data_IF_638799962096
#
_entry.id   IF_638799962096
#
_cell.length_a   1.000
_cell.length_b   1.000
_cell.length_c   1.000
_cell.angle_alpha   90.00
_cell.angle_beta   90.00
_cell.angle_gamma   90.00
#
_symmetry.space_group_name_H-M   'P 1'
#
loop_
_entity.id
_entity.type
_entity.pdbx_description
1 polymer ?
#
# COMPACT_ATOMS: atom_id res chain seq x y z
N UNK A 1 -11.12 -10.99 2.48
CA UNK A 1 -10.50 -10.39 3.50
C UNK A 1 -11.08 -9.46 4.68
N UNK A 2 -12.37 -9.17 3.80
CA UNK A 2 -13.04 -8.00 4.45
C UNK A 2 -13.41 -8.15 5.93
N UNK A 3 -14.07 -9.48 6.19
CA UNK A 3 -14.75 -9.88 7.31
C UNK A 3 -13.29 -9.98 8.13
N UNK A 4 -12.61 -10.82 8.01
CA UNK A 4 -11.48 -10.83 9.20
C UNK A 4 -11.04 -9.60 9.33
N UNK A 5 -10.81 -8.92 8.79
CA UNK A 5 -10.05 -7.43 8.91
C UNK A 5 -11.63 -6.66 9.73
N UNK A 6 -12.48 -6.56 9.39
CA UNK A 6 -13.78 -6.16 9.95
C UNK A 6 -13.50 -6.74 11.63
N UNK A 7 -13.65 -7.47 11.59
CA UNK A 7 -13.10 -8.57 13.13
C UNK A 7 -11.83 -7.63 13.64
N UNK A 8 -11.01 -8.28 13.15
CA UNK A 8 -9.51 -7.69 13.61
C UNK A 8 -9.26 -6.12 14.40
N UNK A 9 -9.60 -4.87 13.19
CA UNK A 9 -9.79 -4.09 13.42
C UNK A 9 -10.41 -3.13 14.77
N UNK A 10 -11.46 -4.07 15.42
CA UNK A 10 -12.06 -3.87 16.50
C UNK A 10 -11.28 -3.62 17.87
N UNK A 11 -9.71 -4.75 17.59
CA UNK A 11 -8.93 -5.12 18.57
C UNK A 11 -7.71 -3.78 19.02
N UNK A 12 -7.73 -2.55 18.36
CA UNK A 12 -6.84 -1.84 17.87
C UNK A 12 -7.44 -0.34 17.99
N UNK A 13 -6.89 0.17 19.12
CA UNK A 13 -6.97 1.60 19.78
C UNK A 13 -6.81 2.98 18.97
N UNK A 14 -5.92 2.63 17.93
CA UNK A 14 -5.77 3.42 16.36
C UNK A 14 -5.88 2.64 15.42
N UNK A 15 -6.54 2.61 14.43
CA UNK A 15 -6.64 2.21 12.69
C UNK A 15 -6.49 3.39 12.01
N UNK A 16 -5.54 2.96 11.00
CA UNK A 16 -5.47 4.07 9.62
C UNK A 16 -5.68 3.32 8.43
N UNK A 17 -5.81 3.75 7.69
CA UNK A 17 -5.86 3.15 6.18
C UNK A 17 -5.23 3.88 5.48
N UNK A 18 -4.52 3.16 4.75
CA UNK A 18 -3.96 3.82 3.17
C UNK A 18 -4.85 3.80 1.64
N UNK A 19 -4.74 4.95 1.11
CA UNK A 19 -5.80 4.54 -0.09
C UNK A 19 -4.93 5.21 -1.53
N UNK A 20 -4.84 4.28 -2.52
CA UNK A 20 -4.36 4.86 -3.71
C UNK A 20 -5.57 6.02 -4.74
N UNK A 21 -4.73 7.55 -4.63
CA UNK A 21 -5.74 8.25 -4.97
C UNK A 21 -4.80 9.36 -6.60
N UNK A 22 -4.75 7.93 -7.14
CA UNK A 22 -4.15 8.53 -8.66
C UNK A 22 -4.53 9.76 -9.76
N UNK A 23 -4.48 10.74 -10.00
CA UNK A 23 -4.70 11.39 -11.35
C UNK A 23 -4.85 10.62 -12.67
N UNK A 24 -6.22 10.89 -13.17
CA UNK A 24 -6.04 10.14 -14.43
C UNK A 24 -5.01 10.03 -15.59
N UNK A 25 -4.36 11.23 -15.32
CA UNK A 25 -3.02 11.12 -16.03
C UNK A 25 -2.16 10.36 -15.57
N UNK A 26 -2.64 9.65 -14.39
CA UNK A 26 -1.19 8.95 -13.64
C UNK A 26 -0.59 7.82 -14.97
N UNK A 27 0.78 8.18 -14.54
CA UNK A 27 2.08 7.69 -15.75
C UNK A 27 2.06 5.99 -15.13
N UNK A 28 1.48 5.34 -13.90
CA UNK A 28 1.42 3.90 -13.98
C UNK A 28 0.32 3.26 -14.77
N UNK A 29 -0.31 4.06 -15.71
CA UNK A 29 -1.79 3.49 -16.14
C UNK A 29 -1.10 2.93 -17.83
N UNK A 30 -1.07 1.74 -17.83
CA UNK A 30 -0.99 1.38 -19.41
C UNK A 30 -2.02 2.27 -20.47
N UNK A 31 -2.78 2.53 -20.08
CA UNK A 31 -3.89 3.71 -21.16
C UNK A 31 -3.09 5.05 -20.90
N UNK A 32 -2.39 5.48 -20.22
CA UNK A 32 -1.61 6.75 -20.52
C UNK A 32 -0.40 6.70 -21.84
N UNK A 33 0.17 5.32 -21.79
CA UNK A 33 1.36 4.62 -23.02
C UNK A 33 0.72 4.30 -24.24
N UNK A 34 1.10 5.37 -25.63
CA UNK A 34 0.98 4.49 -26.45
C UNK A 34 1.85 2.92 -26.94
N UNK A 35 0.98 2.03 -27.35
CA UNK A 35 1.73 1.24 -27.73
C UNK A 35 2.35 0.06 -26.60
N UNK A 36 1.84 0.16 -25.40
CA UNK A 36 2.15 -0.38 -24.04
C UNK A 36 0.96 -1.14 -23.53
N UNK A 37 1.35 -2.32 -22.80
CA UNK A 37 0.56 -3.01 -22.47
C UNK A 37 0.23 -3.36 -20.85
N UNK A 38 -0.45 -3.99 -20.23
CA UNK A 38 -0.68 -3.81 -18.98
C UNK A 38 0.06 -4.70 -18.23
N UNK A 39 0.94 -4.74 -17.12
CA UNK A 39 2.40 -5.56 -16.79
C UNK A 39 3.43 -5.01 -17.82
N UNK A 40 3.65 -4.24 -18.71
CA UNK A 40 4.88 -3.91 -19.00
C UNK A 40 5.76 -2.94 -18.32
N UNK A 41 7.19 -3.30 -18.06
CA UNK A 41 7.67 -2.23 -17.46
C UNK A 41 8.29 -1.03 -18.28
N UNK A 42 8.24 -0.04 -17.80
CA UNK A 42 8.71 1.03 -18.63
C UNK A 42 9.49 2.22 -17.32
N UNK A 43 10.70 2.92 -17.88
CA UNK A 43 11.20 3.52 -17.18
C UNK A 43 10.82 5.23 -16.66
N UNK A 44 10.64 5.50 -15.87
CA UNK A 44 9.74 6.88 -15.82
C UNK A 44 10.94 7.75 -14.71
N UNK A 45 11.19 8.69 -15.15
CA UNK A 45 12.70 9.25 -14.43
C UNK A 45 13.69 8.85 -13.74
N UNK A 46 14.13 7.55 -14.50
CA UNK A 46 15.08 6.67 -13.73
C UNK A 46 14.63 5.26 -12.56
N UNK A 47 13.73 4.92 -12.79
CA UNK A 47 12.28 4.86 -12.15
C UNK A 47 11.58 3.18 -12.61
N UNK A 48 12.05 1.92 -12.62
CA UNK A 48 10.83 1.09 -13.50
C UNK A 48 9.91 1.06 -12.74
N UNK A 49 9.15 1.77 -13.93
CA UNK A 49 7.36 1.46 -13.61
C UNK A 49 6.52 0.42 -14.53
N UNK A 50 6.15 -0.77 -13.09
CA UNK A 50 4.98 -1.79 -14.23
C UNK A 50 3.90 -1.03 -14.29
N UNK A 51 3.10 -1.05 -15.53
CA UNK A 51 1.89 -0.87 -15.85
C UNK A 51 1.05 -0.96 -15.20
N UNK A 52 0.63 -0.71 -14.95
CA UNK A 52 -1.07 -1.05 -14.17
C UNK A 52 -2.57 -0.58 -15.00
N UNK A 53 -3.48 -1.79 -14.93
CA UNK A 53 -4.92 -0.99 -15.52
C UNK A 53 -5.15 0.31 -14.73
N UNK A 54 -6.00 1.31 -15.31
CA UNK A 54 -6.40 2.25 -14.93
C UNK A 54 -7.34 1.87 -13.39
N UNK A 55 -7.09 2.44 -12.44
CA UNK A 55 -7.34 2.36 -10.62
C UNK A 55 -7.80 2.91 -9.70
N UNK A 56 -8.13 3.28 -8.81
CA UNK A 56 -8.69 4.03 -7.85
C UNK A 56 -7.81 5.60 -8.46
N UNK A 57 -8.75 5.78 -9.64
CA UNK A 57 -8.54 7.11 -9.90
C UNK A 57 -9.37 8.50 -8.85
N UNK A 58 -8.73 8.94 -8.70
CA UNK A 58 -9.32 10.27 -7.74
C UNK A 58 -10.54 10.51 -7.45
N UNK A 59 -11.64 10.67 -6.79
CA UNK A 59 -12.86 11.25 -7.18
C UNK A 59 -13.74 10.39 -7.61
N UNK A 60 -13.37 8.99 -7.78
CA UNK A 60 -14.36 8.03 -8.77
C UNK A 60 -14.74 6.70 -7.42
N UNK A 61 -16.11 6.60 -7.79
CA UNK A 61 -16.16 4.62 -7.14
C UNK A 61 -15.02 4.27 -7.31
N UNK A 62 -14.00 4.23 -7.80
CA UNK A 62 -13.27 2.88 -8.10
C UNK A 62 -11.67 3.36 -6.70
N UNK A 63 -12.22 4.50 -6.67
CA UNK A 63 -10.99 5.28 -5.69
C UNK A 63 -11.79 5.13 -4.44
N UNK A 64 -12.76 4.46 -3.84
CA UNK A 64 -13.72 4.42 -2.53
C UNK A 64 -13.09 3.52 -2.14
N UNK A 65 -13.43 3.11 -0.31
CA UNK A 65 -13.19 1.86 0.25
C UNK A 65 -14.93 0.90 -0.12
N UNK A 66 -14.76 -0.43 -0.31
CA UNK A 66 -15.66 -1.12 -0.38
C UNK A 66 -16.87 -0.46 0.80
N UNK A 67 -17.85 -0.67 0.41
CA UNK A 67 -18.98 -0.28 1.25
C UNK A 67 -19.33 -1.70 2.84
N UNK A 68 -18.72 -2.59 2.50
CA UNK A 68 -18.90 -3.95 3.55
C UNK A 68 -17.38 -3.70 4.80
N UNK A 69 -16.13 -2.89 4.29
CA UNK A 69 -15.15 -2.59 5.20
C UNK A 69 -15.72 -1.60 6.12
N UNK A 70 -15.55 -1.67 7.56
CA UNK A 70 -15.98 -0.93 8.58
C UNK A 70 -14.67 -0.18 8.57
N UNK A 71 -15.25 1.26 8.07
CA UNK A 71 -14.06 2.42 8.06
C UNK A 71 -14.26 3.46 9.60
N UNK A 72 -15.66 2.69 10.43
CA UNK A 72 -15.86 4.31 11.24
C UNK A 72 -15.04 4.34 12.25
N UNK A 73 -14.03 3.12 12.72
CA UNK A 73 -13.12 3.70 13.55
C UNK A 73 -11.57 4.31 13.37
N UNK A 74 -11.59 4.31 11.55
CA UNK A 74 -10.24 4.74 10.91
C UNK A 74 -10.20 5.93 11.43
N UNK A 75 -8.86 6.69 11.87
CA UNK A 75 -8.71 8.04 12.61
C UNK A 75 -7.92 8.75 11.26
N UNK A 76 -7.47 8.24 10.43
CA UNK A 76 -6.65 8.96 9.76
C UNK A 76 -6.10 8.06 8.18
N UNK A 77 -6.61 8.86 7.09
CA UNK A 77 -6.80 8.17 5.62
C UNK A 77 -5.24 8.40 5.38
N UNK A 78 -4.51 8.29 5.03
CA UNK A 78 -2.93 8.26 4.06
C UNK A 78 -3.49 8.39 2.54
N UNK A 79 -3.61 9.14 1.91
CA UNK A 79 -3.53 9.16 0.25
C UNK A 79 -2.19 8.77 -0.56
N UNK A 80 -2.14 8.37 -1.07
CA UNK A 80 -0.41 8.23 -1.76
C UNK A 80 -1.06 7.87 -3.53
N UNK A 81 0.19 7.86 -4.14
CA UNK A 81 0.19 7.92 -5.14
C UNK A 81 -0.30 8.77 -6.06
N UNK A 82 -0.11 10.25 -5.58
CA UNK A 82 -0.99 11.43 -6.12
C UNK A 82 -0.24 12.24 -7.19
N UNK A 83 0.68 11.65 -7.63
CA UNK A 83 1.70 12.31 -8.23
C UNK A 83 1.72 11.66 -8.91
N UNK A 84 1.26 12.58 -10.42
CA UNK A 84 1.12 12.17 -11.94
C UNK A 84 2.15 11.49 -12.51
N UNK A 85 3.63 11.71 -12.07
CA UNK A 85 4.74 10.92 -12.77
C UNK A 85 5.70 10.30 -11.72
N UNK A 86 5.02 10.00 -10.23
CA UNK A 86 5.98 8.87 -9.42
C UNK A 86 4.72 8.03 -8.54
N UNK A 87 4.58 7.02 -8.55
CA UNK A 87 3.72 5.82 -7.84
C UNK A 87 4.27 5.87 -6.34
N UNK A 88 3.53 4.94 -5.50
CA UNK A 88 3.76 5.12 -4.46
C UNK A 88 3.15 3.63 -3.74
N UNK A 89 4.08 2.13 -3.91
CA UNK A 89 3.67 1.56 -3.55
C UNK A 89 3.64 1.30 -1.97
N UNK A 90 4.41 1.70 -1.25
CA UNK A 90 4.61 1.70 0.43
C UNK A 90 3.97 3.12 0.64
N UNK A 91 2.92 2.93 1.95
CA UNK A 91 2.20 3.73 2.17
C UNK A 91 3.02 4.99 3.26
N UNK A 92 4.67 4.59 3.63
CA UNK A 92 5.12 5.72 3.97
C UNK A 92 6.08 6.88 2.86
N UNK A 93 6.30 6.11 1.61
CA UNK A 93 7.53 7.19 0.56
C UNK A 93 6.55 6.93 -0.96
N UNK A 94 6.57 7.87 -1.19
CA UNK A 94 6.89 6.97 -3.10
C UNK A 94 7.96 5.91 -3.96
N UNK A 95 7.94 5.49 -4.64
CA UNK A 95 8.92 4.64 -4.93
C UNK A 95 10.22 5.37 -5.35
N UNK A 96 10.00 5.99 -5.23
CA UNK A 96 11.54 6.81 -5.23
C UNK A 96 11.91 7.27 -4.01
N UNK A 97 11.49 6.93 -3.10
CA UNK A 97 11.73 7.98 -1.62
C UNK A 97 12.17 9.03 -1.19
N UNK A 98 11.44 9.85 -2.64
CA UNK A 98 11.80 11.25 -2.68
C UNK A 98 10.78 12.32 -1.82
N UNK A 99 9.38 11.44 -1.56
CA UNK A 99 8.60 12.32 -0.93
C UNK A 99 7.91 11.62 0.10
N UNK A 100 8.04 11.56 1.39
CA UNK A 100 6.88 11.41 2.48
C UNK A 100 5.48 11.64 2.30
N UNK A 101 4.44 10.14 2.78
CA UNK A 101 3.01 10.64 3.12
C UNK A 101 3.09 11.39 4.14
N UNK A 102 4.10 11.33 5.33
CA UNK A 102 3.82 11.79 6.48
C UNK A 102 3.20 10.74 7.01
N UNK A 103 3.15 9.51 7.08
CA UNK A 103 2.95 8.68 8.04
C UNK A 103 3.69 8.36 9.46
N UNK A 104 5.13 8.36 8.62
CA UNK A 104 6.46 8.09 9.78
C UNK A 104 6.16 9.03 11.27
N UNK A 105 6.17 10.35 10.76
CA UNK A 105 5.79 11.77 11.60
C UNK A 105 4.25 11.46 12.27
N UNK A 106 3.17 11.12 11.98
CA UNK A 106 2.31 10.81 12.04
C UNK A 106 2.27 9.58 13.33
N UNK A 107 2.91 8.62 13.02
CA UNK A 107 2.61 7.46 13.91
C UNK A 107 3.90 7.43 15.61
N UNK A 108 5.11 8.36 14.77
CA UNK A 108 5.99 8.86 16.24
C UNK A 108 5.72 10.05 17.12
N UNK A 109 4.50 10.86 16.21
CA UNK A 109 3.61 11.34 17.28
C UNK A 109 2.93 10.98 18.28
N UNK A 110 2.43 9.77 17.75
CA UNK A 110 1.36 8.98 18.91
C UNK A 110 1.83 8.26 19.65
N UNK A 111 3.24 8.09 19.07
CA UNK A 111 4.09 7.30 20.12
C UNK A 111 3.94 5.81 20.20
N UNK A 112 3.56 5.40 18.50
CA UNK A 112 3.36 3.98 18.02
C UNK A 112 4.57 3.90 17.71
N UNK A 113 4.90 1.96 18.72
CA UNK A 113 6.07 1.04 18.25
C UNK A 113 5.96 -0.08 17.43
N UNK A 114 4.65 -0.58 17.45
CA UNK A 114 4.77 -1.56 17.09
C UNK A 114 2.93 -1.82 15.78
N UNK A 115 3.40 -2.35 14.77
CA UNK A 115 2.26 -1.93 13.62
C UNK A 115 1.70 -3.30 13.07
N UNK A 116 0.46 -3.50 13.14
CA UNK A 116 0.06 -4.83 12.37
C UNK A 116 -0.84 -4.29 11.09
N UNK A 117 -0.22 -5.19 9.77
CA UNK A 117 -1.01 -4.37 8.45
C UNK A 117 -1.97 -5.72 8.11
N UNK A 118 -2.45 -5.20 7.20
CA UNK A 118 -4.10 -5.98 6.42
C UNK A 118 -4.40 -5.15 5.40
N UNK A 119 -4.38 -6.18 4.37
CA UNK A 119 -5.11 -5.38 3.42
C UNK A 119 -4.60 -6.05 1.93
N UNK A 120 -4.33 -5.12 0.93
CA UNK A 120 -3.76 -5.50 -0.51
C UNK A 120 -3.04 -4.43 -0.78
N UNK A 121 -2.77 -4.80 -1.90
CA UNK A 121 -1.93 -6.34 -2.36
C UNK A 121 -0.52 -6.24 -1.73
N UNK A 122 -0.74 -7.70 -1.03
CA UNK A 122 0.56 -8.40 -0.57
C UNK A 122 1.60 -8.94 -1.53
N UNK A 123 1.65 -8.70 -3.14
CA UNK A 123 2.90 -8.65 -3.72
C UNK A 123 3.41 -7.11 -3.61
N UNK A 124 2.74 -6.01 -3.59
CA UNK A 124 3.35 -4.56 -3.77
C UNK A 124 2.93 -4.02 -2.75
N UNK A 125 1.89 -3.04 -2.51
CA UNK A 125 1.98 -1.76 -1.54
C UNK A 125 1.80 -2.20 -0.09
N UNK A 126 1.60 -3.47 0.16
CA UNK A 126 1.85 -4.05 1.71
C UNK A 126 3.01 -4.65 1.63
N UNK A 127 3.60 -5.18 0.78
CA UNK A 127 5.14 -5.51 1.23
C UNK A 127 6.01 -4.16 1.39
N UNK A 128 5.85 -3.24 0.44
CA UNK A 128 6.44 -2.24 0.31
C UNK A 128 6.41 -2.01 1.47
N UNK A 129 5.21 -1.06 2.55
CA UNK A 129 4.61 -0.73 3.22
C UNK A 129 4.97 -1.78 4.92
N UNK A 130 5.54 -2.32 4.93
CA UNK A 130 5.74 -3.66 5.71
C UNK A 130 7.12 -3.36 6.20
N UNK A 131 7.85 -3.26 4.96
CA UNK A 131 9.33 -3.27 4.46
C UNK A 131 9.91 -1.92 5.21
N UNK A 132 9.09 -0.80 4.75
CA UNK A 132 9.27 0.60 4.43
C UNK A 132 9.19 0.59 6.64
N UNK A 133 8.08 0.05 7.01
CA UNK A 133 8.16 0.43 8.37
C UNK A 133 9.23 -0.06 9.52
N UNK A 134 9.82 -1.56 8.84
CA UNK A 134 10.63 -1.65 9.90
C UNK A 134 12.07 -1.18 9.69
N UNK A 135 12.39 -0.70 8.25
CA UNK A 135 13.05 0.15 8.07
C UNK A 135 13.08 1.99 8.81
N UNK A 136 12.09 1.98 8.89
CA UNK A 136 11.57 3.54 9.66
C UNK A 136 11.73 2.97 11.16
N UNK A 137 11.62 1.94 11.86
CA UNK A 137 12.17 1.25 13.23
C UNK A 137 11.20 0.94 13.99
N UNK A 138 9.69 0.64 13.17
CA UNK A 138 8.72 0.28 14.07
C UNK A 138 8.73 -1.50 14.23
N UNK A 139 8.13 -2.14 15.30
CA UNK A 139 7.92 -3.44 15.34
C UNK A 139 6.50 -4.01 14.16
N UNK A 140 7.10 -4.79 13.29
CA UNK A 140 6.02 -4.56 11.87
C UNK A 140 5.42 -6.43 12.33
N UNK A 141 4.49 -5.99 12.07
CA UNK A 141 3.44 -7.78 11.66
C UNK A 141 2.77 -7.13 10.93
N UNK A 142 2.43 -8.91 10.04
CA UNK A 142 1.54 -8.82 9.00
C UNK A 142 0.64 -9.64 9.29
N UNK A 143 -0.34 -9.94 9.34
CA UNK A 143 -1.87 -10.61 9.94
C UNK A 143 -2.01 -11.62 8.39
N UNK A 144 -1.76 -12.71 7.99
CA UNK A 144 -1.52 -13.24 6.52
C UNK A 144 -3.21 -13.73 6.48
N UNK A 145 -4.42 -14.21 7.64
CA UNK A 145 -5.46 -14.18 7.18
C UNK A 145 -5.98 -13.18 6.28
N UNK A 146 -5.43 -11.61 7.00
CA UNK A 146 -5.84 -10.56 6.50
C UNK A 146 -5.63 -9.53 5.10
N UNK A 147 -4.54 -10.71 4.48
CA UNK A 147 -3.91 -9.83 3.27
C UNK A 147 -4.30 -11.11 1.93
N UNK A 148 -3.86 -10.33 0.84
CA UNK A 148 -4.34 -11.11 -0.60
C UNK A 148 -3.51 -10.25 -1.24
N UNK A 149 -3.01 -11.10 -2.58
CA UNK A 149 -2.31 -10.43 -3.95
C UNK A 149 -2.70 -10.90 -5.06
N UNK A 150 -1.96 -10.34 -6.09
CA UNK A 150 -2.93 -10.23 -7.14
C UNK A 150 -2.22 -11.47 -7.96
N UNK A 151 -0.65 -12.14 -7.40
CA UNK A 151 -0.01 -13.42 -8.10
C UNK A 151 -0.06 -14.52 -7.11
N UNK A 152 0.00 -15.61 -7.29
CA UNK A 152 0.63 -16.75 -5.86
C UNK A 152 1.88 -16.48 -5.82
N UNK A 153 2.59 -16.69 -6.85
CA UNK A 153 4.34 -16.87 -7.05
C UNK A 153 4.77 -15.62 -6.43
N UNK A 154 4.21 -14.23 -6.87
CA UNK A 154 4.77 -13.07 -6.33
C UNK A 154 4.49 -12.87 -4.83
N UNK A 155 3.28 -13.18 -4.23
CA UNK A 155 2.77 -13.02 -3.06
C UNK A 155 4.01 -14.09 -2.20
N UNK A 156 3.92 -15.34 -2.61
CA UNK A 156 5.15 -16.36 -2.14
C UNK A 156 6.69 -15.57 -2.19
N UNK A 157 6.93 -15.01 -2.56
CA UNK A 157 8.19 -14.31 -2.87
C UNK A 157 8.16 -13.36 -1.69
N UNK A 158 7.45 -12.10 -1.74
CA UNK A 158 6.98 -10.92 -1.00
C UNK A 158 7.24 -11.54 0.49
N UNK A 159 6.14 -12.60 1.36
CA UNK A 159 6.28 -13.04 2.42
C UNK A 159 7.55 -13.52 2.41
N UNK A 160 8.37 -14.17 1.82
CA UNK A 160 9.60 -14.45 1.78
C UNK A 160 10.93 -13.38 2.24
N UNK A 161 10.20 -12.12 0.97
CA UNK A 161 11.10 -10.88 1.29
C UNK A 161 10.96 -10.51 2.62
N UNK A 162 9.64 -9.78 2.91
CA UNK A 162 9.07 -9.22 4.43
C UNK A 162 9.78 -10.22 5.17
N UNK A 163 9.89 -11.17 5.27
CA UNK A 163 10.51 -11.96 6.52
C UNK A 163 12.30 -11.83 6.47
N UNK A 164 12.64 -11.74 5.67
CA UNK A 164 14.02 -11.56 5.48
C UNK A 164 14.35 -10.19 5.86
N UNK A 165 13.35 -9.67 6.14
CA UNK A 165 13.82 -7.88 6.30
C UNK A 165 12.81 -7.45 7.64
N UNK A 166 12.54 -8.67 8.68
CA UNK A 166 12.11 -8.23 9.90
C UNK A 166 11.08 -8.28 10.32
N UNK A 167 10.12 -8.25 9.17
CA UNK A 167 8.42 -8.30 9.33
C UNK A 167 8.11 -9.47 9.73
N UNK A 168 7.68 -9.34 11.00
CA UNK A 168 6.77 -11.27 11.64
C UNK A 168 5.44 -11.42 11.18
N UNK A 169 5.43 -12.43 9.95
CA UNK A 169 4.35 -13.10 9.73
C UNK A 169 3.35 -13.95 10.68
N UNK A 170 2.36 -13.54 10.53
CA UNK A 170 1.54 -13.88 11.87
C UNK A 170 -0.26 -14.77 11.68
#
# INVERSE_FOLDING_TARGET
IIEPINDVIKNYDLVLATKDWHPKDHMSFASNHKNKNIGDIININGLDQVLWPDHCIKNTFGSDFPKSLNISNVKKVIYKGSEKHIDSYSGFFDNGKIKSTGLSEYLRKKNIKKIDYVGLATDYCLKYTAIDSVSEGFKTRVLVDCIRGIDKKSCELALNEMKSKGVELI
#
